data_IF_774143320426
#
_entry.id   IF_774143320426
#
_cell.length_a   1.000
_cell.length_b   1.000
_cell.length_c   1.000
_cell.angle_alpha   90.00
_cell.angle_beta   90.00
_cell.angle_gamma   90.00
#
_symmetry.space_group_name_H-M   'P 1'
#
loop_
_entity.id
_entity.type
_entity.pdbx_description
1 polymer ?
#
# COMPACT_ATOMS: atom_id res chain seq x y z
N UNK A 1 -10.82 0.62 4.37
CA UNK A 1 -9.20 0.48 4.79
C UNK A 1 -8.55 1.57 3.80
N UNK A 2 -8.01 3.06 3.98
CA UNK A 2 -7.72 3.82 3.21
C UNK A 2 -6.36 3.44 2.25
N UNK A 3 -6.45 2.42 2.58
CA UNK A 3 -4.34 1.47 2.43
C UNK A 3 -5.13 0.32 1.44
N UNK A 4 -4.88 0.10 0.11
CA UNK A 4 -4.87 -1.01 -0.40
C UNK A 4 -3.75 -2.01 -1.31
N UNK A 5 -3.98 -2.83 -1.08
CA UNK A 5 -3.04 -3.83 -1.61
C UNK A 5 -3.47 -4.75 -2.87
N UNK A 6 -2.89 -4.62 -3.91
CA UNK A 6 -3.31 -5.58 -5.41
C UNK A 6 -1.89 -5.75 -5.64
N UNK A 7 -2.01 -7.33 -6.00
CA UNK A 7 -0.76 -8.18 -6.42
C UNK A 7 -1.46 -8.51 -8.14
N UNK A 8 -0.71 -8.82 -9.24
CA UNK A 8 -0.79 -8.62 -10.20
C UNK A 8 0.18 -9.07 -10.96
N UNK A 9 0.33 -10.60 -10.90
CA UNK A 9 1.74 -11.46 -11.35
C UNK A 9 2.93 -11.25 -10.03
N UNK A 10 3.80 -10.52 -10.80
CA UNK A 10 5.11 -9.74 -9.78
C UNK A 10 4.73 -8.88 -9.22
N UNK A 11 4.07 -7.81 -9.69
CA UNK A 11 4.20 -6.37 -9.26
C UNK A 11 2.85 -6.00 -8.26
N UNK A 12 2.81 -5.29 -7.51
CA UNK A 12 2.24 -4.99 -6.44
C UNK A 12 1.46 -3.71 -6.20
N UNK A 13 0.53 -3.07 -6.40
CA UNK A 13 0.39 -1.53 -6.43
C UNK A 13 -0.29 -1.48 -5.05
N UNK A 14 0.14 -0.33 -4.32
CA UNK A 14 -0.41 -0.11 -3.12
C UNK A 14 -1.02 1.67 -3.42
N UNK A 15 -2.03 1.73 -2.99
CA UNK A 15 -3.08 2.79 -3.06
C UNK A 15 -3.42 3.19 -1.96
N UNK A 16 -3.08 4.70 -1.64
CA UNK A 16 -3.84 5.54 -0.65
C UNK A 16 -4.77 6.19 -1.24
N UNK A 17 -5.91 5.70 -0.64
CA UNK A 17 -7.48 5.99 -0.49
C UNK A 17 -8.02 6.66 0.05
N UNK A 18 -7.36 8.02 0.29
CA UNK A 18 -8.01 9.14 1.18
C UNK A 18 -7.98 10.22 0.71
N UNK A 19 -8.91 10.69 -0.54
CA UNK A 19 -8.48 12.10 -1.40
C UNK A 19 -9.35 13.05 -0.59
N UNK A 20 -10.06 13.04 0.42
CA UNK A 20 -10.93 13.91 0.92
C UNK A 20 -10.08 14.51 1.86
N UNK A 21 -8.31 14.07 2.67
CA UNK A 21 -7.38 14.19 3.03
C UNK A 21 -6.16 14.59 2.50
N UNK A 22 -6.24 14.45 0.91
CA UNK A 22 -5.37 14.91 0.15
C UNK A 22 -4.02 13.66 0.50
N UNK A 23 -4.54 12.58 0.84
CA UNK A 23 -3.90 11.10 0.97
C UNK A 23 -2.68 11.92 2.00
N UNK A 24 -3.02 12.33 3.10
CA UNK A 24 -2.28 12.93 4.56
C UNK A 24 -2.68 11.56 5.00
N UNK A 25 -1.47 10.70 5.77
CA UNK A 25 -1.67 9.63 6.64
C UNK A 25 -1.51 10.60 8.05
N UNK A 26 -2.32 9.69 8.86
CA UNK A 26 -2.35 9.86 10.23
C UNK A 26 -1.95 8.33 11.06
N UNK A 27 -1.58 8.50 12.03
CA UNK A 27 -0.96 7.39 13.31
C UNK A 27 -1.07 5.72 12.47
N UNK A 28 -2.96 5.79 12.54
CA UNK A 28 -3.15 4.53 11.81
C UNK A 28 -2.90 4.11 10.37
N UNK A 29 -3.47 4.65 9.56
CA UNK A 29 -3.05 5.04 8.44
C UNK A 29 -1.30 4.16 7.86
N UNK A 30 -0.39 5.13 8.65
CA UNK A 30 0.75 4.65 8.58
C UNK A 30 0.80 2.91 8.88
N UNK A 31 0.35 2.84 9.94
CA UNK A 31 0.21 1.05 10.28
C UNK A 31 -0.33 0.50 9.20
N UNK A 32 -1.42 0.75 8.45
CA UNK A 32 -1.76 0.04 7.71
C UNK A 32 -0.88 0.05 6.30
N UNK A 33 -0.05 0.81 5.84
CA UNK A 33 1.38 1.32 5.11
C UNK A 33 2.19 0.16 5.15
N UNK A 34 2.61 0.40 6.61
CA UNK A 34 3.55 -0.73 7.02
C UNK A 34 3.44 -2.34 7.58
N UNK A 35 1.98 -2.04 7.52
CA UNK A 35 1.76 -3.50 7.35
C UNK A 35 1.38 -3.93 5.78
N UNK A 36 1.43 -3.39 5.06
CA UNK A 36 1.30 -3.44 3.03
C UNK A 36 2.89 -3.49 2.53
N UNK A 37 3.59 -2.67 3.05
CA UNK A 37 5.39 -3.05 3.21
C UNK A 37 5.77 -4.29 3.91
N UNK A 38 5.38 -4.54 5.20
CA UNK A 38 5.78 -6.75 5.57
C UNK A 38 5.24 -7.25 4.60
N UNK A 39 4.05 -7.24 4.38
CA UNK A 39 3.47 -8.11 3.58
C UNK A 39 4.46 -7.90 2.16
N UNK A 40 4.25 -6.79 1.36
CA UNK A 40 5.32 -6.85 0.18
C UNK A 40 6.84 -7.83 0.08
N UNK A 41 7.59 -7.09 1.49
CA UNK A 41 8.77 -7.49 2.04
C UNK A 41 9.03 -9.36 1.79
N UNK A 42 8.00 -9.95 2.66
CA UNK A 42 7.57 -11.06 2.75
C UNK A 42 7.05 -12.05 1.60
N UNK A 43 6.48 -11.32 1.13
CA UNK A 43 6.13 -12.18 -0.40
C UNK A 43 7.27 -12.40 -1.63
N UNK A 44 7.78 -13.52 -1.42
CA UNK A 44 9.30 -13.78 -2.22
C UNK A 44 9.03 -13.96 -4.02
N UNK A 45 7.09 -13.65 -4.52
CA UNK A 45 7.07 -13.51 -5.19
C UNK A 45 6.64 -12.04 -6.37
N UNK A 46 6.77 -11.58 -5.20
CA UNK A 46 6.35 -9.88 -5.52
C UNK A 46 7.57 -9.60 -5.74
N UNK A 47 8.33 -8.57 -6.37
CA UNK A 47 9.42 -7.97 -7.09
C UNK A 47 9.54 -6.78 -7.42
N UNK A 48 7.84 -5.76 -7.07
CA UNK A 48 8.79 -4.43 -7.73
C UNK A 48 6.59 -3.80 -7.25
N UNK A 49 6.82 -3.07 -6.14
CA UNK A 49 5.82 -2.19 -5.65
C UNK A 49 5.68 -0.92 -6.43
N UNK A 50 4.17 -0.34 -6.35
CA UNK A 50 3.84 0.92 -6.67
C UNK A 50 3.00 1.50 -5.72
N UNK A 51 4.16 2.76 -5.05
CA UNK A 51 3.03 3.18 -4.59
C UNK A 51 2.38 4.29 -5.03
N UNK A 52 1.24 4.19 -4.97
CA UNK A 52 0.02 5.69 -5.36
C UNK A 52 -0.63 6.10 -4.75
N UNK A 53 -1.38 7.20 -4.90
CA UNK A 53 -2.61 7.31 -4.63
C UNK A 53 -4.00 8.02 -5.48
N UNK A 54 -5.33 7.90 -4.82
CA UNK A 54 -6.31 8.45 -6.01
C UNK A 54 -7.16 9.97 -5.12
#
# INVERSE_FOLDING_TARGET
>A
MPIHYEKQGRIVTITIDRPEQRNALDLEHFGQLADAWVRFRDDGDAWVAILTGV
#
